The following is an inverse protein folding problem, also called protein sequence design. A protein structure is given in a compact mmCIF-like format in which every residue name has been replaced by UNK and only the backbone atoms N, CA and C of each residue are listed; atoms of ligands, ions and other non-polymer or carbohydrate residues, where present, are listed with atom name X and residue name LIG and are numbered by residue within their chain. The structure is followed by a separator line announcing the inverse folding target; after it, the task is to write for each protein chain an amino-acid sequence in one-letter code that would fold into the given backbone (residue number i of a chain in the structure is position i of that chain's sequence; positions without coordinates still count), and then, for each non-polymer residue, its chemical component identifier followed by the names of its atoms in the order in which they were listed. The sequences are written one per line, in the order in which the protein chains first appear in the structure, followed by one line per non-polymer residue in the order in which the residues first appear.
data_IF_197403487154
#
_entry.id   IF_197403487154
#
_cell.length_a   1.000
_cell.length_b   1.000
_cell.length_c   1.000
_cell.angle_alpha   90.00
_cell.angle_beta   90.00
_cell.angle_gamma   90.00
#
_symmetry.space_group_name_H-M   'P 1'
#
loop_
_entity.id
_entity.type
_entity.pdbx_description
1 polymer ?
#
# COMPACT_ATOMS: atom_id res chain seq x y z
N UNK A 1 45.22 -22.93 -42.02
CA UNK A 1 43.32 -23.12 -42.92
C UNK A 1 42.91 -23.89 -42.05
N UNK A 2 42.77 -24.22 -41.07
CA UNK A 2 41.92 -24.80 -39.64
C UNK A 2 41.49 -23.62 -38.73
N UNK A 3 42.87 -22.72 -38.46
CA UNK A 3 42.19 -21.76 -37.12
C UNK A 3 41.43 -20.81 -37.60
N UNK A 4 41.05 -20.33 -38.84
CA UNK A 4 40.22 -19.35 -39.28
C UNK A 4 38.97 -19.79 -38.99
N UNK A 5 38.24 -20.98 -39.05
CA UNK A 5 37.45 -21.84 -38.89
C UNK A 5 36.86 -21.55 -37.75
N UNK A 6 37.66 -21.83 -36.56
CA UNK A 6 36.94 -21.85 -35.00
C UNK A 6 36.93 -20.37 -34.67
N UNK A 7 37.44 -19.66 -35.51
CA UNK A 7 37.26 -18.13 -34.88
C UNK A 7 35.78 -17.64 -35.08
N UNK A 8 35.94 -18.02 -36.55
CA UNK A 8 33.96 -17.96 -36.95
C UNK A 8 32.65 -18.42 -36.01
N UNK A 9 33.53 -19.32 -36.10
CA UNK A 9 32.07 -20.20 -35.26
C UNK A 9 32.22 -19.89 -33.88
N UNK A 10 33.29 -19.21 -33.31
CA UNK A 10 32.67 -18.59 -31.71
C UNK A 10 32.37 -17.52 -31.60
N UNK A 11 32.56 -16.76 -33.12
CA UNK A 11 31.55 -15.35 -33.12
C UNK A 11 29.72 -14.87 -33.49
N UNK A 12 29.32 -16.29 -33.75
CA UNK A 12 28.20 -16.67 -33.94
C UNK A 12 27.93 -16.93 -32.79
N UNK A 13 27.99 -17.56 -32.32
CA UNK A 13 27.76 -18.19 -30.72
C UNK A 13 27.35 -17.43 -29.88
N UNK A 14 27.67 -15.53 -29.71
CA UNK A 14 27.80 -15.04 -28.92
C UNK A 14 26.70 -13.81 -29.38
N UNK A 15 25.91 -13.94 -30.52
CA UNK A 15 24.44 -12.96 -30.58
C UNK A 15 23.04 -13.34 -30.08
N UNK A 16 22.77 -14.80 -29.53
CA UNK A 16 21.61 -15.39 -28.92
C UNK A 16 21.74 -14.66 -27.35
N UNK A 17 21.91 -13.91 -26.98
CA UNK A 17 21.71 -12.95 -25.95
C UNK A 17 20.31 -11.68 -26.53
N UNK A 18 19.52 -12.37 -26.90
CA UNK A 18 18.00 -12.12 -27.52
C UNK A 18 17.37 -11.96 -25.92
N UNK A 19 17.90 -10.40 -25.52
CA UNK A 19 16.66 -9.91 -24.78
C UNK A 19 15.34 -9.67 -25.26
N UNK A 20 14.60 -10.55 -24.91
CA UNK A 20 13.09 -10.53 -25.23
C UNK A 20 12.85 -9.10 -24.41
N UNK A 21 12.78 -8.29 -24.46
CA UNK A 21 11.89 -7.35 -23.75
C UNK A 21 10.66 -7.62 -24.55
N UNK A 22 9.60 -8.54 -24.72
CA UNK A 22 8.81 -8.36 -24.87
C UNK A 22 7.93 -6.54 -24.56
N UNK A 23 7.50 -6.55 -25.85
CA UNK A 23 7.19 -4.72 -25.63
C UNK A 23 5.62 -4.97 -24.70
N UNK A 24 5.89 -4.80 -23.43
CA UNK A 24 4.67 -4.94 -22.64
C UNK A 24 3.85 -3.94 -22.65
N UNK A 25 2.50 -4.27 -23.14
CA UNK A 25 1.45 -3.20 -22.99
C UNK A 25 0.74 -2.30 -21.75
N UNK A 26 0.57 -1.41 -21.78
CA UNK A 26 0.26 -0.84 -20.71
C UNK A 26 -1.38 -0.98 -20.32
N UNK A 27 -1.70 -2.06 -19.47
CA UNK A 27 -3.09 -2.52 -19.15
C UNK A 27 -3.60 -1.08 -18.48
N UNK A 28 -2.83 -0.37 -17.71
CA UNK A 28 -3.64 0.85 -16.53
C UNK A 28 -2.43 1.60 -16.33
N UNK A 29 -2.63 3.01 -16.39
CA UNK A 29 -1.45 3.56 -15.30
C UNK A 29 -2.13 3.68 -14.46
N UNK A 30 -3.12 3.57 -13.96
CA UNK A 30 -3.85 4.09 -12.78
C UNK A 30 -4.88 3.11 -11.72
N UNK A 31 -4.42 2.03 -11.05
CA UNK A 31 -5.41 1.39 -10.31
C UNK A 31 -5.15 0.79 -9.08
N UNK A 32 -6.19 1.45 -8.27
CA UNK A 32 -6.38 1.42 -6.43
C UNK A 32 -7.32 0.36 -5.96
N UNK A 33 -6.76 -0.58 -5.23
CA UNK A 33 -6.98 -1.44 -4.21
C UNK A 33 -6.72 -1.65 -2.71
N UNK A 34 -7.86 -2.16 -2.38
CA UNK A 34 -7.13 -2.80 -0.75
C UNK A 34 -7.49 -4.31 -0.40
N UNK A 35 -5.71 -4.36 -0.16
CA UNK A 35 -5.28 -6.05 -0.01
C UNK A 35 -5.22 -5.94 1.51
N UNK A 36 -6.05 -6.89 2.23
CA UNK A 36 -6.12 -7.28 3.27
C UNK A 36 -4.66 -8.27 3.31
N UNK A 37 -3.90 -7.94 4.63
CA UNK A 37 -3.26 -8.40 5.33
C UNK A 37 -3.11 -9.01 6.64
N UNK A 38 -4.35 -9.14 7.32
CA UNK A 38 -5.01 -10.49 8.12
C UNK A 38 -6.25 -10.66 7.29
N UNK A 39 -6.34 -12.29 7.34
CA UNK A 39 -7.38 -12.69 7.22
C UNK A 39 -8.82 -12.50 7.67
N UNK A 40 -9.87 -12.25 7.29
CA UNK A 40 -11.21 -11.99 7.53
C UNK A 40 -11.63 -12.99 8.17
N UNK A 41 -11.75 -13.70 7.56
CA UNK A 41 -11.94 -15.58 7.56
C UNK A 41 -11.15 -16.65 8.12
N UNK A 42 -11.71 -17.13 9.63
CA UNK A 42 -10.19 -18.03 10.73
C UNK A 42 -10.44 -19.48 9.33
N UNK A 43 -11.49 -19.68 8.10
CA UNK A 43 -11.41 -20.78 7.60
C UNK A 43 -10.48 -20.65 6.02
N UNK A 44 -10.34 -19.66 5.81
CA UNK A 44 -9.23 -19.64 4.78
C UNK A 44 -7.69 -19.91 5.09
N UNK A 45 -7.18 -20.35 4.05
CA UNK A 45 -5.74 -21.12 3.81
C UNK A 45 -5.00 -19.82 4.48
N UNK A 46 -4.28 -19.87 5.35
CA UNK A 46 -3.03 -19.04 6.01
C UNK A 46 -2.78 -18.03 4.99
N UNK A 47 -2.44 -18.25 3.48
CA UNK A 47 -2.02 -17.66 2.78
C UNK A 47 -3.08 -16.45 2.07
N UNK A 48 -4.20 -17.00 2.12
CA UNK A 48 -5.55 -16.41 1.25
C UNK A 48 -5.50 -15.05 2.15
N UNK A 49 -5.10 -14.04 1.57
CA UNK A 49 -5.31 -12.75 2.19
C UNK A 49 -4.74 -12.41 3.39
N UNK A 50 -3.70 -12.94 3.58
CA UNK A 50 -3.26 -12.97 4.98
C UNK A 50 -1.75 -12.97 4.90
N UNK A 51 -0.99 -12.31 5.85
CA UNK A 51 0.66 -12.36 5.83
C UNK A 51 1.20 -13.01 6.86
N UNK A 52 2.04 -13.91 7.15
CA UNK A 52 2.13 -14.32 8.49
C UNK A 52 2.59 -13.29 9.35
N UNK A 53 2.36 -13.98 10.78
CA UNK A 53 2.21 -12.33 11.84
C UNK A 53 3.65 -11.34 12.06
N UNK A 54 4.96 -12.68 11.60
CA UNK A 54 6.21 -11.35 11.88
C UNK A 54 6.00 -10.61 10.44
N UNK A 55 5.85 -11.42 9.64
CA UNK A 55 5.85 -10.40 8.12
C UNK A 55 4.67 -9.43 8.30
N UNK A 56 3.93 -9.36 8.81
CA UNK A 56 2.85 -8.94 8.77
C UNK A 56 3.32 -7.40 9.37
N UNK A 57 3.67 -7.72 10.75
CA UNK A 57 4.34 -6.33 11.65
C UNK A 57 5.22 -5.82 11.55
N UNK A 58 6.16 -6.42 11.35
CA UNK A 58 7.43 -5.71 10.51
C UNK A 58 6.92 -4.69 9.10
N UNK A 59 5.85 -5.40 8.35
CA UNK A 59 5.85 -4.80 7.12
C UNK A 59 4.71 -3.24 7.82
N UNK A 60 3.88 -3.51 8.47
CA UNK A 60 3.15 -2.08 9.22
C UNK A 60 4.39 -1.52 9.96
N UNK A 61 4.72 -2.17 11.17
CA UNK A 61 6.14 -1.08 11.97
C UNK A 61 6.77 -0.20 11.04
N UNK A 62 7.60 -1.01 9.47
CA UNK A 62 8.15 -0.32 8.57
C UNK A 62 7.48 0.70 7.78
N UNK A 63 6.13 1.02 7.49
CA UNK A 63 5.56 1.81 6.78
C UNK A 63 4.76 3.34 8.10
N UNK A 64 4.47 2.93 9.09
CA UNK A 64 4.15 4.02 10.41
C UNK A 64 5.75 4.34 10.83
N UNK A 65 6.27 3.74 11.59
CA UNK A 65 7.99 4.05 11.96
C UNK A 65 8.43 5.22 10.71
N UNK A 66 8.83 4.90 9.59
CA UNK A 66 9.30 4.69 8.65
C UNK A 66 8.41 7.01 7.88
N UNK A 67 6.92 6.53 8.18
CA UNK A 67 6.10 7.72 8.07
C UNK A 67 5.93 8.92 9.72
N UNK A 68 6.42 8.07 10.72
CA UNK A 68 6.67 9.36 11.30
C UNK A 68 7.66 9.63 12.59
N UNK A 69 9.45 8.63 11.30
CA UNK A 69 10.13 9.20 11.62
C UNK A 69 10.42 10.60 10.22
N UNK A 70 9.50 10.37 9.70
CA UNK A 70 10.01 11.06 8.31
C UNK A 70 10.73 10.48 7.42
N UNK A 71 11.46 9.49 7.59
CA UNK A 71 12.30 8.28 6.70
C UNK A 71 11.46 8.40 5.53
N UNK A 72 9.97 8.21 5.66
CA UNK A 72 9.06 8.35 4.19
C UNK A 72 8.33 9.69 4.20
N UNK A 73 8.57 10.00 3.28
CA UNK A 73 7.82 11.09 2.77
C UNK A 73 6.21 11.09 2.77
N UNK A 74 5.24 11.34 3.88
CA UNK A 74 3.44 11.01 3.80
C UNK A 74 3.21 12.01 2.88
N UNK A 75 2.16 11.15 2.92
CA UNK A 75 0.93 12.62 2.17
C UNK A 75 -0.44 12.49 2.36
N UNK A 76 -1.44 13.20 2.53
CA UNK A 76 -2.97 13.39 3.09
C UNK A 76 -3.36 12.50 1.43
N UNK A 77 -4.93 12.15 1.30
CA UNK A 77 -5.58 11.68 0.62
C UNK A 77 -5.65 12.36 -0.69
N UNK A 78 -5.35 14.08 -0.99
CA UNK A 78 -4.84 14.77 -1.74
C UNK A 78 -3.96 14.89 -2.35
N UNK A 79 -2.96 14.04 -1.84
CA UNK A 79 -1.67 14.00 -2.64
C UNK A 79 -0.60 15.34 -2.09
N UNK A 80 -1.36 16.29 -0.80
CA UNK A 80 0.13 17.50 -0.47
C UNK A 80 0.82 16.53 0.54
N UNK A 81 2.07 16.72 0.88
CA UNK A 81 2.78 16.32 1.64
C UNK A 81 2.28 16.73 2.93
N UNK A 82 2.47 15.68 3.76
CA UNK A 82 2.80 16.10 5.59
C UNK A 82 3.44 15.94 6.04
N UNK A 83 3.10 16.79 7.26
CA UNK A 83 4.81 16.09 8.29
C UNK A 83 4.34 15.17 9.28
N UNK A 84 5.89 14.47 9.87
CA UNK A 84 5.72 13.62 10.99
C UNK A 84 4.69 13.91 11.94
N UNK A 85 4.32 15.33 12.59
CA UNK A 85 3.58 15.51 13.39
C UNK A 85 2.14 15.17 12.72
N UNK A 86 1.84 15.79 11.85
CA UNK A 86 0.59 15.02 11.16
C UNK A 86 0.07 13.78 10.65
N UNK A 87 1.00 13.27 10.66
CA UNK A 87 1.05 11.52 10.71
C UNK A 87 0.74 11.42 12.30
N UNK A 88 1.11 11.94 13.06
CA UNK A 88 0.87 11.43 14.54
C UNK A 88 -0.36 12.21 15.24
N UNK A 89 -1.00 12.95 14.26
CA UNK A 89 -2.11 13.34 14.43
C UNK A 89 -3.10 12.74 14.04
N UNK A 90 -3.10 11.97 12.77
CA UNK A 90 -3.68 10.65 11.87
C UNK A 90 -3.98 9.73 12.62
N UNK A 91 -3.21 9.78 13.53
CA UNK A 91 -3.15 7.90 14.80
C UNK A 91 -3.76 8.23 15.71
N UNK A 92 -3.86 9.85 16.19
CA UNK A 92 -4.26 9.79 17.44
C UNK A 92 -5.56 10.49 17.23
N UNK A 93 -6.59 10.64 16.36
CA UNK A 93 -7.62 11.04 15.51
C UNK A 93 -8.91 11.57 16.85
N UNK A 94 -8.92 12.51 17.04
CA UNK A 94 -10.08 12.66 18.94
C UNK A 94 -11.49 12.94 17.60
N UNK A 95 -12.71 12.12 17.88
CA UNK A 95 -14.32 12.21 17.56
C UNK A 95 -14.78 12.59 18.40
N UNK A 96 -15.66 13.68 18.44
CA UNK A 96 -16.49 14.40 19.07
C UNK A 96 -17.42 13.46 18.42
N UNK A 97 -18.31 12.87 19.31
CA UNK A 97 -20.17 11.49 19.06
C UNK A 97 -20.95 12.41 19.94
N UNK A 98 -22.37 12.71 19.28
CA UNK A 98 -23.32 13.08 20.46
C UNK A 98 -23.83 12.09 20.74
N UNK A 99 -23.78 11.60 22.11
CA UNK A 99 -24.76 10.35 22.46
C UNK A 99 -25.55 10.85 23.42
N UNK A 100 -26.82 10.15 23.42
CA UNK A 100 -27.79 10.12 24.16
C UNK A 100 -28.15 9.50 25.49
N UNK A 101 -28.53 9.67 26.96
CA UNK A 101 -28.35 8.92 27.80
C UNK A 101 -29.70 7.78 27.60
N UNK A 102 -29.19 6.59 28.15
CA UNK A 102 -29.70 5.49 28.20
C UNK A 102 -30.82 5.68 29.20
N UNK A 103 -31.30 6.58 30.44
CA UNK A 103 -31.95 6.56 31.13
C UNK A 103 -32.79 8.03 30.91
N UNK A 104 -34.14 7.75 31.17
CA UNK A 104 -34.89 9.23 31.04
C UNK A 104 -34.52 10.61 32.05
N UNK A 105 -34.01 11.53 31.59
CA UNK A 105 -34.76 12.01 30.38
C UNK A 105 -34.54 12.11 28.73
N UNK A 106 -33.16 11.38 28.88
CA UNK A 106 -32.36 10.86 27.30
C UNK A 106 -32.21 12.38 26.94
N UNK A 107 -31.43 12.73 27.37
CA UNK A 107 -30.80 14.27 27.12
C UNK A 107 -29.47 13.61 26.15
N UNK A 108 -29.69 14.59 25.12
CA UNK A 108 -28.12 14.56 24.22
C UNK A 108 -27.27 14.91 24.81
N UNK A 109 -26.19 14.80 25.28
CA UNK A 109 -24.94 15.77 25.50
C UNK A 109 -23.58 14.90 24.30
N UNK A 110 -22.88 15.93 23.99
CA UNK A 110 -21.26 15.98 23.09
C UNK A 110 -20.43 15.29 24.58
N UNK A 111 -20.13 14.32 24.11
CA UNK A 111 -18.56 13.14 24.20
C UNK A 111 -17.85 13.51 23.21
N UNK A 112 -16.56 13.59 23.70
CA UNK A 112 -14.98 13.14 23.06
C UNK A 112 -14.68 12.05 23.18
N UNK A 113 -14.98 11.17 22.40
CA UNK A 113 -14.13 9.76 22.41
C UNK A 113 -12.64 10.49 21.44
N UNK A 114 -11.50 9.89 22.37
CA UNK A 114 -9.86 9.68 22.23
C UNK A 114 -9.91 8.47 21.70
N UNK A 115 -9.88 8.03 19.94
CA UNK A 115 -9.29 6.63 20.09
C UNK A 115 -7.91 7.01 19.01
N UNK A 116 -7.60 6.15 19.56
CA UNK A 116 -5.56 5.86 18.98
C UNK A 116 -5.55 4.78 18.21
N UNK A 117 -4.79 5.07 17.02
CA UNK A 117 -4.84 4.03 15.93
C UNK A 117 -3.37 3.12 16.44
N UNK A 118 -3.56 2.04 16.69
CA UNK A 118 -2.28 1.02 17.18
C UNK A 118 -2.02 -0.12 15.73
N UNK A 119 -0.52 0.11 15.91
CA UNK A 119 -0.20 -1.02 14.62
C UNK A 119 -1.18 -2.31 14.22
N UNK A 120 -2.29 -2.94 15.65
CA UNK A 120 -2.64 -3.97 15.18
C UNK A 120 -4.49 -3.65 14.65
N UNK A 121 -4.90 -2.12 14.60
CA UNK A 121 -5.55 -1.76 13.87
C UNK A 121 -5.46 -1.92 12.13
N UNK A 122 -3.92 -1.84 11.86
CA UNK A 122 -4.12 -1.46 10.57
C UNK A 122 -3.91 -3.51 9.81
N UNK A 123 -5.16 -3.66 9.29
CA UNK A 123 -5.38 -5.19 8.50
C UNK A 123 -5.23 -4.89 7.33
N UNK A 124 -5.27 -4.07 6.17
CA UNK A 124 -5.09 -3.49 5.06
C UNK A 124 -3.78 -2.81 4.66
N UNK A 125 -3.65 -2.85 3.24
CA UNK A 125 -2.77 -2.17 2.92
C UNK A 125 -3.53 -1.48 1.17
N UNK A 126 -3.63 -0.46 1.13
CA UNK A 126 -4.21 0.19 0.15
C UNK A 126 -2.96 0.37 -1.40
N UNK A 127 -3.05 -0.37 -2.17
CA UNK A 127 -1.67 -0.09 -3.23
C UNK A 127 -2.47 0.80 -4.24
N UNK A 128 -2.06 1.88 -5.14
CA UNK A 128 -1.69 2.42 -6.13
C UNK A 128 -0.80 1.61 -7.36
N UNK A 129 -1.39 0.85 -8.20
CA UNK A 129 0.02 0.54 -9.14
C UNK A 129 -0.30 0.84 -10.70
N UNK A 130 0.38 0.97 -11.27
CA UNK A 130 0.29 0.45 -12.85
C UNK A 130 0.90 -0.81 -13.25
N UNK A 131 0.07 -0.96 -14.38
CA UNK A 131 0.29 -2.46 -14.44
C UNK A 131 0.43 -2.46 -16.31
N UNK A 132 1.21 -3.51 -16.33
CA UNK A 132 2.05 -3.75 -18.23
C UNK A 132 2.00 -5.30 -18.31
N UNK A 133 1.18 -5.73 -19.42
CA UNK A 133 1.24 -6.74 -19.65
C UNK A 133 1.89 -7.64 -21.20
N UNK A 134 3.00 -8.92 -21.22
CA UNK A 134 2.95 -9.16 -22.80
C UNK A 134 2.04 -10.19 -23.00
N UNK A 135 1.36 -9.29 -24.65
CA UNK A 135 0.24 -10.17 -24.88
C UNK A 135 0.76 -11.42 -25.59
N UNK A 136 1.52 -11.93 -25.79
CA UNK A 136 2.47 -13.36 -26.15
C UNK A 136 2.49 -14.52 -25.23
N UNK A 137 2.52 -14.15 -23.45
CA UNK A 137 2.68 -15.26 -23.07
C UNK A 137 2.04 -15.22 -21.65
N UNK A 138 1.35 -13.96 -21.83
CA UNK A 138 -0.28 -13.25 -20.65
C UNK A 138 0.73 -12.99 -19.00
N UNK A 139 2.22 -12.84 -19.26
CA UNK A 139 2.92 -12.26 -18.20
C UNK A 139 2.34 -10.91 -17.76
N UNK A 140 2.45 -10.16 -16.60
CA UNK A 140 2.14 -9.64 -15.64
C UNK A 140 3.48 -8.90 -15.17
N UNK A 141 3.58 -7.71 -15.15
CA UNK A 141 4.18 -6.04 -14.52
C UNK A 141 3.56 -5.39 -13.79
N UNK A 142 3.03 -5.54 -12.45
CA UNK A 142 2.83 -4.64 -11.57
C UNK A 142 3.78 -3.48 -10.81
N UNK A 143 3.67 -2.54 -10.95
CA UNK A 143 4.68 -1.36 -10.74
C UNK A 143 3.45 -0.89 -9.31
N UNK A 144 4.10 -0.87 -8.18
CA UNK A 144 3.72 -0.33 -7.15
C UNK A 144 4.04 1.42 -7.21
N UNK A 145 3.19 2.01 -7.19
CA UNK A 145 2.96 3.73 -7.27
C UNK A 145 3.11 4.50 -5.89
N UNK A 146 2.21 3.61 -4.90
CA UNK A 146 1.46 4.24 -4.02
C UNK A 146 0.91 3.33 -3.22
N UNK A 147 1.47 3.81 -2.02
CA UNK A 147 0.74 2.48 -0.54
C UNK A 147 0.84 3.21 0.48
N UNK A 148 -0.97 3.03 0.79
CA UNK A 148 -1.31 3.62 2.07
C UNK A 148 -2.11 2.51 2.96
N UNK A 149 -1.22 2.28 4.09
CA UNK A 149 -1.76 1.64 5.50
C UNK A 149 -3.84 1.55 5.52
N UNK A 150 -4.20 1.05 6.03
CA UNK A 150 -5.79 1.27 6.47
C UNK A 150 -6.02 0.89 7.74
N UNK A 151 -6.46 1.31 8.62
CA UNK A 151 -6.99 0.90 9.86
C UNK A 151 -8.47 0.69 9.83
N UNK A 152 -8.57 -0.53 10.68
CA UNK A 152 -10.13 -0.96 11.12
C UNK A 152 -10.68 0.21 12.34
N UNK A 153 -11.95 1.02 12.40
CA UNK A 153 -11.77 1.66 12.80
C UNK A 153 -13.52 1.03 13.84
N UNK A 154 -13.88 0.93 14.87
CA UNK A 154 -14.99 0.66 14.82
C UNK A 154 -15.65 1.79 16.30
N UNK A 155 -16.57 2.63 15.88
CA UNK A 155 -17.57 4.05 16.56
C UNK A 155 -18.76 3.18 16.55
N UNK A 156 -19.17 3.49 18.03
CA UNK A 156 -20.35 3.29 17.77
C UNK A 156 -21.10 1.72 17.23
N UNK A 157 -20.61 1.07 17.80
CA UNK A 157 -21.01 -0.71 16.38
C UNK A 157 -20.53 -0.69 14.99
N UNK A 158 -20.37 0.47 14.42
CA UNK A 158 -20.09 0.68 12.83
C UNK A 158 -18.82 0.78 12.67
N UNK A 159 -18.31 -0.52 11.95
CA UNK A 159 -17.20 -0.89 11.52
C UNK A 159 -16.77 0.47 10.38
N UNK A 160 -15.95 0.85 10.15
CA UNK A 160 -15.06 1.93 9.28
C UNK A 160 -13.53 1.30 8.97
N UNK A 161 -13.45 1.49 7.94
CA UNK A 161 -12.03 1.36 7.12
C UNK A 161 -11.45 2.70 6.49
N UNK A 162 -10.40 2.91 7.41
CA UNK A 162 -9.81 4.45 7.20
C UNK A 162 -8.34 4.68 6.53
N UNK A 163 -8.05 4.58 5.50
CA UNK A 163 -6.74 4.92 4.91
C UNK A 163 -5.87 6.36 5.17
N UNK A 164 -4.50 5.96 6.06
CA UNK A 164 -4.28 6.59 6.73
C UNK A 164 -3.33 7.61 6.17
N UNK A 165 -2.63 7.52 5.18
CA UNK A 165 -1.45 8.50 4.42
C UNK A 165 -1.36 7.56 3.67
N UNK A 166 -0.56 7.84 2.42
CA UNK A 166 -0.18 7.89 1.65
C UNK A 166 2.01 8.08 1.43
N UNK A 167 2.14 6.63 0.91
CA UNK A 167 3.51 6.73 0.65
C UNK A 167 3.79 6.19 -0.73
N UNK A 168 4.74 7.42 -1.76
CA UNK A 168 4.56 7.19 -3.03
C UNK A 168 6.33 6.32 -3.20
N UNK A 169 6.84 5.35 -2.97
CA UNK A 169 7.45 4.75 -3.21
C UNK A 169 8.32 5.36 -4.69
N UNK A 170 7.56 5.12 -6.09
CA UNK A 170 8.22 5.50 -7.26
C UNK A 170 8.55 7.11 -7.12
N UNK A 171 9.93 7.17 -7.41
CA UNK A 171 10.44 9.02 -7.56
C UNK A 171 9.99 9.38 -8.50
N UNK A 172 9.58 8.81 -10.00
CA UNK A 172 9.25 9.38 -10.91
C UNK A 172 7.51 9.70 -10.68
N UNK A 173 6.60 8.71 -9.90
CA UNK A 173 5.77 9.40 -9.92
C UNK A 173 5.48 10.75 -8.64
N UNK A 174 6.13 10.84 -7.37
CA UNK A 174 6.87 12.16 -6.60
C UNK A 174 6.82 13.44 -7.28
N UNK A 175 7.62 13.18 -8.36
CA UNK A 175 7.52 14.24 -9.04
C UNK A 175 6.88 14.66 -10.05
N UNK A 176 5.93 13.31 -10.39
CA UNK A 176 4.67 14.24 -11.10
C UNK A 176 3.68 14.72 -10.23
N UNK A 177 3.74 14.84 -9.21
CA UNK A 177 2.99 15.04 -8.02
C UNK A 177 2.75 16.82 -7.23
N UNK A 178 4.43 17.25 -7.88
CA UNK A 178 4.88 18.41 -7.62
C UNK A 178 3.84 19.52 -8.50
N UNK A 179 3.83 19.38 -9.68
CA UNK A 179 3.02 19.96 -10.97
C UNK A 179 1.13 20.09 -10.62
#
# INVERSE_FOLDING_TARGET
MRLFSFLVIAIVSVTIFSCQNGNKEIVTEKIQYDVNIKSPDSDYDWWIQNLPGPQREKLVETLLSGALEGKFQAYDYYNNPISPAEVSAILSDTTVVRLTQVEPPYETYDSVIIYSIIPEDILRIRFLEEWRMNSEDLSFEKKIVGIAPIARRVVLDIERWQPLFWIYPDKEFREKLKK
#
